data_IF_528380915806
#
_entry.id   IF_528380915806
#
_cell.length_a   1.000
_cell.length_b   1.000
_cell.length_c   1.000
_cell.angle_alpha   90.00
_cell.angle_beta   90.00
_cell.angle_gamma   90.00
#
_symmetry.space_group_name_H-M   'P 1'
#
loop_
_entity.id
_entity.type
_entity.pdbx_description
1 polymer ?
#
# COMPACT_ATOMS: atom_id res chain seq x y z
N UNK A 1 8.22 14.24 0.81
CA UNK A 1 9.46 13.26 0.24
C UNK A 1 10.67 13.69 0.71
N UNK A 2 10.79 14.85 0.44
CA UNK A 2 11.70 15.47 1.74
C UNK A 2 12.30 14.86 2.80
N UNK A 3 11.30 14.99 3.90
CA UNK A 3 11.37 14.39 4.93
C UNK A 3 11.53 12.98 5.55
N UNK A 4 11.12 12.56 4.20
CA UNK A 4 11.38 10.34 4.33
C UNK A 4 12.71 10.44 4.36
N UNK A 5 12.94 11.13 3.32
CA UNK A 5 15.11 11.33 2.77
C UNK A 5 16.18 11.42 3.95
N UNK A 6 15.57 12.72 4.45
CA UNK A 6 16.10 13.17 5.75
C UNK A 6 15.67 12.22 7.07
N UNK A 7 14.77 11.76 7.36
CA UNK A 7 14.50 10.74 8.82
C UNK A 7 15.34 9.58 8.36
N UNK A 8 15.05 8.76 7.00
CA UNK A 8 16.29 7.83 6.61
C UNK A 8 17.80 7.99 7.08
N UNK A 9 18.43 9.40 6.37
CA UNK A 9 19.37 9.72 6.34
C UNK A 9 19.81 10.00 8.48
N UNK A 10 19.17 10.50 9.26
CA UNK A 10 19.23 10.55 10.43
C UNK A 10 19.12 9.21 10.87
N UNK A 11 18.55 8.24 10.87
CA UNK A 11 18.20 6.80 11.19
C UNK A 11 19.65 6.04 10.78
N UNK A 12 20.16 6.23 9.57
CA UNK A 12 21.67 5.80 9.67
C UNK A 12 22.82 6.07 10.42
N UNK A 13 22.71 7.03 10.84
CA UNK A 13 23.40 7.91 11.48
C UNK A 13 23.69 7.18 13.24
N UNK A 14 22.53 6.87 13.36
CA UNK A 14 22.03 6.32 15.01
C UNK A 14 22.64 4.76 15.24
N UNK A 15 22.68 4.98 16.68
CA UNK A 15 22.59 3.65 16.88
C UNK A 15 22.16 2.35 16.28
N UNK A 16 22.10 1.09 16.35
CA UNK A 16 21.86 0.11 15.75
C UNK A 16 20.54 -0.21 16.45
N UNK A 17 20.42 -0.18 18.23
CA UNK A 17 19.44 -0.78 18.66
C UNK A 17 18.54 1.02 18.54
N UNK A 18 18.76 1.94 18.10
CA UNK A 18 17.75 3.20 17.61
C UNK A 18 16.98 2.68 16.39
N UNK A 19 17.82 2.38 15.55
CA UNK A 19 17.65 1.96 14.52
C UNK A 19 16.03 0.53 14.09
N UNK A 20 16.64 -0.44 14.77
CA UNK A 20 15.90 -1.81 15.20
C UNK A 20 14.35 -1.03 15.77
N UNK A 21 14.79 0.32 16.68
CA UNK A 21 13.56 0.14 17.26
C UNK A 21 12.70 1.33 16.56
N UNK A 22 13.07 2.13 16.00
CA UNK A 22 12.28 2.88 14.61
C UNK A 22 11.98 2.13 13.43
N UNK A 23 12.72 0.94 13.54
CA UNK A 23 12.17 -0.33 12.71
C UNK A 23 11.02 -1.16 12.39
N UNK A 24 10.90 -1.62 14.14
CA UNK A 24 10.33 -2.21 14.40
C UNK A 24 8.50 -1.27 14.68
N UNK A 25 8.64 -0.25 15.41
CA UNK A 25 7.78 1.26 14.94
C UNK A 25 7.22 1.51 13.79
N UNK A 26 7.94 1.42 12.68
CA UNK A 26 7.47 1.81 11.29
C UNK A 26 6.88 0.56 10.62
N UNK A 27 7.25 -1.11 11.35
CA UNK A 27 6.20 -2.06 10.22
C UNK A 27 4.91 -2.15 11.77
N UNK A 28 4.94 -2.05 13.03
CA UNK A 28 4.23 -2.51 14.13
C UNK A 28 3.10 -1.51 14.16
N UNK A 29 3.42 -0.29 13.91
CA UNK A 29 2.86 1.30 14.67
C UNK A 29 2.60 1.40 16.16
N UNK A 30 3.62 0.17 17.14
CA UNK A 30 3.70 0.53 18.30
C UNK A 30 4.35 -0.62 18.71
N UNK A 31 5.28 -0.78 20.02
CA UNK A 31 6.21 -1.14 20.57
C UNK A 31 5.83 -2.12 22.22
N UNK A 32 5.41 -3.29 21.94
CA UNK A 32 4.86 -4.16 23.16
C UNK A 32 6.18 -4.03 24.19
N UNK A 33 5.70 -5.04 25.28
CA UNK A 33 6.63 -5.03 26.35
C UNK A 33 8.00 -5.99 26.05
N UNK A 34 7.58 -7.03 24.90
CA UNK A 34 8.79 -7.65 24.53
C UNK A 34 9.41 -7.11 23.64
N UNK A 35 9.03 -6.32 22.87
CA UNK A 35 10.32 -5.19 21.82
C UNK A 35 11.26 -4.57 22.89
N UNK A 36 10.48 -3.67 24.09
CA UNK A 36 11.26 -3.20 25.17
C UNK A 36 12.39 -4.05 25.48
N UNK A 37 12.04 -5.36 25.52
CA UNK A 37 13.00 -6.13 26.66
C UNK A 37 14.03 -6.73 25.60
N UNK A 38 13.95 -6.90 24.24
CA UNK A 38 14.66 -7.30 22.91
C UNK A 38 15.15 -5.98 22.93
N UNK A 39 14.94 -5.00 22.85
CA UNK A 39 15.66 -3.77 22.33
C UNK A 39 16.43 -3.35 23.98
N UNK A 40 16.25 -3.43 24.89
CA UNK A 40 17.05 -3.31 26.29
C UNK A 40 18.30 -4.75 26.35
N UNK A 41 18.25 -5.62 25.53
CA UNK A 41 18.91 -6.94 25.52
C UNK A 41 20.03 -6.24 24.38
N UNK A 42 19.60 -5.71 23.02
CA UNK A 42 20.12 -5.32 22.39
C UNK A 42 21.20 -3.90 22.44
N UNK A 43 20.92 -3.19 23.60
CA UNK A 43 21.62 -1.91 24.09
C UNK A 43 23.04 -2.86 25.00
N UNK A 44 22.66 -3.68 25.68
CA UNK A 44 23.64 -4.28 26.60
C UNK A 44 24.80 -4.92 25.59
N UNK A 45 24.56 -5.07 24.18
CA UNK A 45 25.57 -5.53 23.23
C UNK A 45 26.16 -4.71 22.56
N UNK A 46 27.89 -4.98 22.39
CA UNK A 46 28.02 -3.99 21.42
C UNK A 46 28.29 -3.39 20.22
N UNK A 47 27.48 -4.32 19.57
CA UNK A 47 26.84 -4.06 18.01
C UNK A 47 25.92 -3.15 18.09
N UNK A 48 24.88 -3.15 19.26
CA UNK A 48 23.73 -2.55 19.84
C UNK A 48 23.72 -0.89 19.55
N UNK A 49 25.47 -0.81 20.19
CA UNK A 49 25.72 0.98 20.77
C UNK A 49 26.56 1.58 19.36
N UNK A 50 26.69 0.08 18.50
CA UNK A 50 27.60 0.93 17.22
C UNK A 50 26.53 1.77 16.12
N UNK A 51 26.91 2.65 15.61
CA UNK A 51 25.89 2.50 13.99
C UNK A 51 26.09 1.72 13.39
N UNK A 52 24.99 1.60 12.39
CA UNK A 52 24.87 0.13 11.40
C UNK A 52 24.27 1.56 10.47
N UNK A 53 24.57 0.95 9.08
CA UNK A 53 24.13 1.55 7.53
C UNK A 53 23.10 0.32 6.69
N UNK A 54 23.09 -1.13 7.81
CA UNK A 54 21.93 -2.00 6.95
C UNK A 54 20.91 -2.19 6.43
N UNK A 55 19.97 -1.04 7.34
CA UNK A 55 18.80 -1.18 7.50
C UNK A 55 17.92 -0.59 6.42
N UNK A 56 16.95 -1.20 5.32
CA UNK A 56 16.68 -0.49 4.19
C UNK A 56 15.51 0.99 4.73
N UNK A 57 14.98 0.17 5.71
CA UNK A 57 13.62 1.14 6.45
C UNK A 57 12.65 1.63 5.25
N UNK A 58 12.41 0.32 4.47
CA UNK A 58 11.31 0.28 3.28
C UNK A 58 10.01 0.57 3.40
N UNK A 59 9.47 0.97 4.57
CA UNK A 59 8.40 1.41 5.08
C UNK A 59 8.28 3.24 5.00
N UNK A 60 9.26 3.68 5.27
CA UNK A 60 9.15 5.18 4.91
C UNK A 60 8.85 5.55 3.15
N UNK A 61 9.51 4.87 2.49
CA UNK A 61 9.25 4.72 0.82
C UNK A 61 8.00 4.68 0.71
N UNK A 62 7.20 4.22 1.59
CA UNK A 62 5.83 4.04 0.91
C UNK A 62 5.17 5.11 1.40
N UNK A 63 5.13 6.00 0.33
CA UNK A 63 4.43 7.82 0.81
C UNK A 63 2.87 6.71 1.29
N UNK A 64 2.37 7.58 1.80
CA UNK A 64 1.12 7.51 2.40
C UNK A 64 0.20 6.36 1.92
N UNK A 65 0.37 5.22 1.68
CA UNK A 65 -0.88 4.45 1.18
C UNK A 65 -2.09 5.13 2.05
N UNK A 66 -2.60 6.15 2.05
CA UNK A 66 -3.48 6.75 2.77
C UNK A 66 -4.72 5.82 1.56
N UNK A 67 -5.35 4.86 1.46
CA UNK A 67 -6.52 4.50 0.96
C UNK A 67 -6.69 4.75 0.20
N UNK A 68 -5.32 4.74 -1.06
CA UNK A 68 -5.88 4.95 -2.55
C UNK A 68 -6.75 4.41 -3.00
N UNK A 69 -8.19 5.20 -3.44
CA UNK A 69 -9.32 4.18 -3.76
C UNK A 69 -8.73 4.36 -5.49
N UNK A 70 -8.87 3.36 -6.15
CA UNK A 70 -9.30 2.89 -6.78
C UNK A 70 -10.15 2.93 -8.05
N UNK A 71 -10.88 4.07 -8.56
CA UNK A 71 -11.75 4.40 -9.04
C UNK A 71 -12.26 4.72 -10.66
N UNK A 72 -12.78 3.93 -11.25
CA UNK A 72 -13.00 3.61 -12.52
C UNK A 72 -14.11 4.83 -12.87
N UNK A 73 -13.30 5.68 -13.98
CA UNK A 73 -14.02 6.86 -14.13
C UNK A 73 -15.05 6.97 -15.59
N UNK A 74 -14.28 6.37 -16.60
CA UNK A 74 -14.97 6.10 -17.70
C UNK A 74 -14.89 4.41 -18.43
N UNK A 75 -15.32 4.01 -18.97
CA UNK A 75 -15.07 3.44 -20.17
C UNK A 75 -15.44 3.56 -21.69
N UNK A 76 -14.82 3.53 -22.59
CA UNK A 76 -15.24 3.76 -23.92
C UNK A 76 -14.55 2.69 -24.96
N UNK A 77 -15.14 2.92 -26.48
CA UNK A 77 -14.70 1.67 -27.49
C UNK A 77 -15.07 0.59 -27.15
N UNK A 78 -16.49 0.53 -26.82
CA UNK A 78 -17.48 -0.84 -26.67
C UNK A 78 -17.88 -1.68 -27.45
N UNK A 79 -16.91 -2.83 -27.95
CA UNK A 79 -17.44 -3.52 -29.11
C UNK A 79 -18.67 -4.34 -28.91
N UNK A 80 -18.97 -4.61 -29.67
CA UNK A 80 -20.43 -6.35 -29.37
C UNK A 80 -21.15 -6.09 -28.81
N UNK A 81 -21.88 -4.97 -28.12
CA UNK A 81 -23.23 -4.25 -27.49
C UNK A 81 -24.05 -3.74 -28.21
N UNK A 82 -25.48 -4.10 -28.14
CA UNK A 82 -25.89 -3.41 -29.70
C UNK A 82 -27.42 -2.35 -29.26
N UNK A 83 -26.58 -1.85 -28.01
CA UNK A 83 -27.63 -0.82 -27.03
C UNK A 83 -26.63 0.55 -26.85
N UNK A 84 -25.41 0.24 -26.57
CA UNK A 84 -24.36 1.34 -26.26
C UNK A 84 -23.96 2.14 -27.51
N UNK A 85 -23.78 3.35 -27.62
CA UNK A 85 -23.29 4.16 -28.81
C UNK A 85 -21.89 4.12 -28.60
N UNK A 86 -21.52 3.28 -29.85
CA UNK A 86 -19.77 2.93 -29.22
C UNK A 86 -19.31 4.26 -29.63
N UNK A 87 -19.28 5.74 -29.89
CA UNK A 87 -18.75 6.65 -29.83
C UNK A 87 -18.91 7.20 -28.40
N UNK A 88 -20.12 6.83 -27.61
CA UNK A 88 -20.45 8.16 -26.62
C UNK A 88 -19.18 6.92 -25.14
N UNK A 89 -18.72 7.11 -24.79
CA UNK A 89 -18.29 6.64 -23.80
C UNK A 89 -19.36 6.63 -22.51
N UNK A 90 -19.12 5.83 -21.44
CA UNK A 90 -19.78 5.47 -20.77
C UNK A 90 -19.11 6.13 -19.29
N UNK A 91 -19.68 7.13 -18.77
CA UNK A 91 -18.84 7.99 -17.28
C UNK A 91 -19.49 7.08 -16.04
N UNK A 92 -18.63 6.99 -15.61
CA UNK A 92 -18.81 6.41 -13.83
C UNK A 92 -18.87 7.65 -13.40
N UNK A 93 -20.16 7.64 -12.48
CA UNK A 93 -20.63 8.88 -11.29
C UNK A 93 -19.70 8.75 -10.05
N UNK A 94 -20.18 9.83 -8.78
CA UNK A 94 -19.30 9.40 -8.11
C UNK A 94 -19.99 8.24 -7.17
N UNK A 95 -20.33 7.74 -7.21
CA UNK A 95 -21.16 6.58 -6.43
C UNK A 95 -20.54 5.13 -6.89
N UNK A 96 -21.10 4.01 -5.76
CA UNK A 96 -20.77 2.52 -5.82
C UNK A 96 -20.98 2.23 -7.17
N UNK A 97 -20.36 1.18 -7.87
CA UNK A 97 -20.97 0.57 -9.09
C UNK A 97 -21.59 -0.95 -8.64
N UNK A 98 -22.32 -1.28 -9.14
CA UNK A 98 -23.23 -2.91 -8.85
C UNK A 98 -23.86 -3.30 -10.07
N UNK A 99 -22.66 -4.61 -10.36
CA UNK A 99 -22.59 -5.49 -11.79
C UNK A 99 -23.71 -6.46 -11.33
N UNK A 100 -24.73 -6.35 -12.14
CA UNK A 100 -25.94 -7.16 -12.82
C UNK A 100 -25.36 -8.10 -13.77
N UNK A 101 -25.35 -9.61 -13.53
CA UNK A 101 -25.74 -10.39 -14.66
C UNK A 101 -26.77 -10.35 -15.04
N UNK A 102 -27.00 -10.81 -16.58
CA UNK A 102 -28.53 -11.08 -17.34
C UNK A 102 -27.96 -12.54 -18.34
N UNK A 103 -28.93 -13.60 -17.75
CA UNK A 103 -29.20 -14.84 -17.65
C UNK A 103 -29.01 -14.59 -19.79
N UNK A 104 -27.83 -15.78 -20.29
CA UNK A 104 -28.20 -15.31 -21.98
C UNK A 104 -29.41 -16.61 -22.17
N UNK A 105 -30.75 -15.88 -22.70
CA UNK A 105 -31.56 -16.83 -23.35
C UNK A 105 -30.96 -17.26 -25.02
N UNK A 106 -30.65 -18.89 -25.20
CA UNK A 106 -30.39 -18.81 -26.06
C UNK A 106 -32.06 -18.88 -26.55
N UNK A 107 -31.87 -18.17 -27.89
CA UNK A 107 -33.65 -18.04 -28.31
C UNK A 107 -33.31 -19.64 -29.40
N UNK A 108 -34.01 -20.31 -29.51
CA UNK A 108 -34.44 -21.67 -30.23
C UNK A 108 -34.43 -21.28 -31.73
N UNK A 109 -33.65 -21.96 -32.35
CA UNK A 109 -34.45 -22.36 -33.81
C UNK A 109 -35.14 -23.61 -33.65
N UNK A 110 -36.52 -23.36 -33.70
CA UNK A 110 -37.31 -24.94 -34.35
C UNK A 110 -37.38 -26.12 -34.94
N UNK A 111 -37.87 -27.03 -34.84
CA UNK A 111 -37.83 -28.07 -35.41
C UNK A 111 -37.82 -28.19 -36.97
#
# INVERSE_FOLDING_TARGET
MQAQVDIRSWLHKQNDWLQEAADRLLNKGALGQDDLADLVALIKTPVGRKPSTHRPFAELNQGNAAQQELRLIRIGEIAGIENLEPRRPLEFGIHNLSVIYGHKYLAGAAS
#
